data_IF_479236443435
#
_entry.id   IF_479236443435
#
_cell.length_a   1.000
_cell.length_b   1.000
_cell.length_c   1.000
_cell.angle_alpha   90.00
_cell.angle_beta   90.00
_cell.angle_gamma   90.00
#
_symmetry.space_group_name_H-M   'P 1'
#
loop_
_entity.id
_entity.type
_entity.pdbx_description
1 polymer ?
#
# COMPACT_ATOMS: atom_id res chain seq x y z
N UNK A 1 -16.91 50.71 -17.70
CA UNK A 1 -16.18 50.38 -16.01
C UNK A 1 -17.17 49.00 -16.03
N UNK A 2 -18.16 49.36 -14.99
CA UNK A 2 -19.01 48.32 -14.52
C UNK A 2 -19.24 46.91 -15.54
N UNK A 3 -19.04 47.16 -17.00
CA UNK A 3 -19.55 46.15 -18.12
C UNK A 3 -18.01 45.25 -17.90
N UNK A 4 -16.79 45.93 -18.18
CA UNK A 4 -15.34 45.07 -17.94
C UNK A 4 -15.20 44.28 -16.43
N UNK A 5 -15.50 45.10 -15.29
CA UNK A 5 -15.74 43.75 -14.15
C UNK A 5 -16.36 43.27 -13.95
N UNK A 6 -17.68 43.34 -14.53
CA UNK A 6 -18.98 41.93 -14.88
C UNK A 6 -17.64 40.78 -15.65
N UNK A 7 -17.00 40.94 -16.88
CA UNK A 7 -16.34 40.54 -17.40
C UNK A 7 -15.13 38.99 -16.55
N UNK A 8 -14.76 40.14 -15.93
CA UNK A 8 -13.40 39.73 -15.57
C UNK A 8 -13.76 38.73 -14.24
N UNK A 9 -14.89 39.01 -13.73
CA UNK A 9 -15.62 38.31 -12.84
C UNK A 9 -16.12 36.99 -13.38
N UNK A 10 -16.79 36.90 -14.41
CA UNK A 10 -17.30 35.84 -14.98
C UNK A 10 -15.83 34.92 -15.44
N UNK A 11 -15.01 35.62 -15.74
CA UNK A 11 -13.86 35.03 -16.62
C UNK A 11 -13.02 34.16 -15.01
N UNK A 12 -12.53 34.87 -13.76
CA UNK A 12 -12.61 34.09 -12.61
C UNK A 12 -13.14 32.96 -12.33
N UNK A 13 -14.78 32.67 -12.64
CA UNK A 13 -15.66 31.55 -12.23
C UNK A 13 -15.25 30.84 -13.17
N UNK A 14 -15.45 30.65 -14.96
CA UNK A 14 -14.93 30.14 -15.25
C UNK A 14 -13.58 28.96 -15.14
N UNK A 15 -12.74 29.88 -14.82
CA UNK A 15 -11.71 29.35 -14.60
C UNK A 15 -11.30 28.52 -13.10
N UNK A 16 -12.14 29.09 -11.91
CA UNK A 16 -12.18 28.25 -10.76
C UNK A 16 -12.65 26.81 -11.35
N UNK A 17 -14.06 26.54 -12.14
CA UNK A 17 -14.84 25.40 -12.79
C UNK A 17 -13.53 24.62 -13.23
N UNK A 18 -12.72 24.75 -14.34
CA UNK A 18 -11.89 24.25 -15.40
C UNK A 18 -10.54 23.21 -13.92
N UNK A 19 -10.49 24.24 -13.56
CA UNK A 19 -9.20 23.57 -12.23
C UNK A 19 -10.01 22.21 -11.37
N UNK A 20 -11.33 22.84 -10.70
CA UNK A 20 -11.96 21.72 -10.38
C UNK A 20 -12.52 20.53 -11.23
N UNK A 21 -13.08 20.53 -12.47
CA UNK A 21 -13.09 19.79 -13.26
C UNK A 21 -11.83 18.57 -13.87
N UNK A 22 -10.40 19.39 -13.70
CA UNK A 22 -9.26 18.79 -14.14
C UNK A 22 -8.60 18.46 -13.08
N UNK A 23 -8.86 18.52 -11.92
CA UNK A 23 -8.67 17.78 -10.30
C UNK A 23 -9.65 16.60 -9.88
N UNK A 24 -10.78 16.53 -10.58
CA UNK A 24 -11.13 15.60 -10.30
C UNK A 24 -11.35 14.08 -11.57
N UNK A 25 -10.92 14.61 -12.47
CA UNK A 25 -10.76 13.43 -13.84
C UNK A 25 -9.93 12.87 -13.33
N UNK A 26 -8.52 13.69 -12.74
CA UNK A 26 -6.71 12.52 -12.57
C UNK A 26 -7.37 12.04 -10.96
N UNK A 27 -8.26 12.35 -10.59
CA UNK A 27 -8.36 11.17 -9.44
C UNK A 27 -9.21 10.25 -9.86
N UNK A 28 -10.16 10.55 -10.61
CA UNK A 28 -10.84 9.43 -10.95
C UNK A 28 -10.21 8.18 -12.20
N UNK A 29 -9.43 8.83 -12.22
CA UNK A 29 -8.15 7.67 -13.22
C UNK A 29 -7.70 7.33 -12.81
N UNK A 30 -7.15 8.09 -11.21
CA UNK A 30 -5.53 7.15 -10.23
C UNK A 30 -7.00 5.76 -9.61
N UNK A 31 -7.92 6.29 -9.23
CA UNK A 31 -9.52 5.55 -8.92
C UNK A 31 -9.41 4.41 -9.55
N UNK A 32 -9.70 3.96 -10.98
CA UNK A 32 -9.80 3.15 -11.66
C UNK A 32 -8.44 2.34 -12.14
N UNK A 33 -7.24 3.00 -12.17
CA UNK A 33 -5.87 2.11 -12.13
C UNK A 33 -5.55 1.23 -10.94
N UNK A 34 -5.99 1.94 -10.29
CA UNK A 34 -5.95 0.71 -8.73
C UNK A 34 -6.78 0.00 -8.44
N UNK A 35 -8.15 0.18 -8.89
CA UNK A 35 -9.34 -0.77 -8.85
C UNK A 35 -9.00 -1.99 -10.04
N UNK A 36 -8.27 -1.72 -11.33
CA UNK A 36 -7.66 -2.54 -12.14
C UNK A 36 -6.42 -3.60 -11.60
N UNK A 37 -5.59 -3.02 -11.02
CA UNK A 37 -4.56 -3.32 -9.83
C UNK A 37 -5.18 -4.81 -9.21
N UNK A 38 -5.64 -4.24 -8.20
CA UNK A 38 -6.09 -4.86 -7.46
C UNK A 38 -7.24 -5.92 -7.45
N UNK A 39 -7.75 -5.98 -8.84
CA UNK A 39 -8.85 -6.23 -9.31
C UNK A 39 -8.12 -7.88 -10.66
N UNK A 40 -7.16 -7.10 -10.90
CA UNK A 40 -6.30 -8.46 -11.84
C UNK A 40 -5.10 -9.10 -10.81
N UNK A 41 -4.98 -8.28 -9.76
CA UNK A 41 -3.85 -9.32 -8.34
C UNK A 41 -2.86 -9.08 -8.79
N UNK A 42 -2.54 -8.12 -9.37
CA UNK A 42 -1.33 -7.88 -10.21
C UNK A 42 -0.77 -6.62 -9.89
N UNK A 43 0.43 -6.57 -8.69
CA UNK A 43 0.62 -5.14 -8.39
C UNK A 43 1.26 -5.25 -7.25
N UNK A 44 2.25 -4.12 -6.80
CA UNK A 44 3.61 -3.97 -5.93
C UNK A 44 2.56 -2.58 -5.22
N UNK A 45 2.98 -3.22 -3.77
CA UNK A 45 3.52 -2.43 -2.90
C UNK A 45 4.56 -1.75 -2.45
N UNK A 46 4.94 -0.60 -2.54
CA UNK A 46 6.18 0.10 -2.45
C UNK A 46 5.97 0.82 -1.04
N UNK A 47 6.58 0.56 -0.25
CA UNK A 47 7.32 0.41 1.27
C UNK A 47 7.55 1.82 1.43
N UNK A 48 7.31 3.01 2.32
CA UNK A 48 8.40 4.14 2.06
C UNK A 48 8.23 4.64 3.88
N UNK A 49 7.67 4.04 4.65
CA UNK A 49 7.58 4.04 5.50
C UNK A 49 7.48 2.80 7.03
N UNK A 50 7.94 2.63 7.95
CA UNK A 50 7.80 1.79 8.60
C UNK A 50 7.26 2.37 9.90
N UNK A 51 6.59 1.51 10.69
CA UNK A 51 5.90 1.45 11.90
C UNK A 51 6.67 0.52 12.92
N UNK A 52 7.48 0.11 13.68
CA UNK A 52 7.76 -0.68 14.67
C UNK A 52 6.71 -0.81 15.78
N UNK A 53 6.42 -1.63 16.36
CA UNK A 53 5.97 -1.73 18.04
C UNK A 53 6.91 -0.81 18.71
N UNK A 54 7.97 -0.25 18.55
CA UNK A 54 8.77 0.60 19.42
C UNK A 54 9.41 0.94 18.70
N UNK A 55 9.90 2.66 19.33
CA UNK A 55 11.06 3.35 18.91
C UNK A 55 10.37 4.28 17.58
N UNK A 56 9.23 4.38 17.11
CA UNK A 56 8.51 5.70 16.55
C UNK A 56 8.68 5.12 15.11
N UNK A 57 7.94 6.29 14.12
CA UNK A 57 8.29 5.73 12.54
C UNK A 57 9.51 5.71 11.63
N UNK A 58 9.75 4.97 11.30
CA UNK A 58 11.31 5.07 10.43
C UNK A 58 11.06 5.02 9.08
N UNK A 59 11.87 6.11 8.37
CA UNK A 59 11.51 5.89 6.77
C UNK A 59 12.71 5.42 6.23
N UNK A 60 12.04 4.95 5.30
CA UNK A 60 12.36 3.69 4.13
C UNK A 60 13.67 4.42 3.00
N UNK A 61 14.90 4.41 2.98
CA UNK A 61 15.45 4.82 1.83
C UNK A 61 16.04 3.73 0.91
N UNK A 62 15.43 2.54 1.53
CA UNK A 62 16.10 1.28 0.18
C UNK A 62 14.18 0.68 -0.33
N UNK A 63 14.60 0.72 -1.84
CA UNK A 63 13.19 -0.02 -2.28
C UNK A 63 12.77 -1.42 -1.30
N UNK A 64 11.90 -1.31 -0.73
CA UNK A 64 11.22 -2.92 -0.02
C UNK A 64 9.93 -2.25 -0.47
N UNK A 65 9.56 -3.89 -0.81
CA UNK A 65 8.26 -3.97 -1.46
C UNK A 65 7.64 -5.09 -1.10
N UNK A 66 6.24 -5.72 -1.48
CA UNK A 66 5.53 -6.89 -1.22
C UNK A 66 4.78 -6.71 -2.85
N UNK A 67 5.37 -7.73 -3.35
CA UNK A 67 4.53 -8.27 -5.11
C UNK A 67 3.55 -9.21 -4.24
N UNK A 68 3.03 -8.83 -5.22
CA UNK A 68 1.16 -9.48 -5.15
C UNK A 68 0.77 -9.87 -6.96
N UNK A 69 0.96 -11.35 -7.21
CA UNK A 69 0.72 -11.68 -7.94
C UNK A 69 -0.77 -13.02 -7.61
N UNK A 70 -1.49 -13.26 -8.65
CA UNK A 70 -2.32 -14.89 -8.74
C UNK A 70 -1.85 -15.76 -8.05
N UNK A 71 -0.87 -16.34 -8.44
CA UNK A 71 0.00 -17.37 -8.16
C UNK A 71 1.38 -17.73 -6.91
N UNK A 72 1.80 -16.03 -6.80
CA UNK A 72 3.50 -15.51 -6.21
C UNK A 72 2.92 -14.18 -5.24
N UNK A 73 3.48 -14.51 -4.16
CA UNK A 73 3.43 -13.40 -3.47
C UNK A 73 4.63 -13.37 -2.54
N UNK A 74 5.50 -12.03 -2.65
CA UNK A 74 7.24 -11.72 -2.61
C UNK A 74 7.33 -10.82 -1.67
N UNK A 75 7.70 -10.97 -0.53
CA UNK A 75 7.61 -9.81 0.51
C UNK A 75 9.40 -9.79 0.71
N UNK A 76 10.08 -8.83 0.63
CA UNK A 76 11.14 -7.86 0.84
C UNK A 76 11.00 -6.46 1.60
N UNK A 77 10.88 -7.10 2.71
CA UNK A 77 10.35 -6.12 3.68
C UNK A 77 11.28 -5.75 5.06
N UNK A 78 11.85 -4.42 5.27
CA UNK A 78 12.97 -4.41 6.67
C UNK A 78 11.93 -5.12 8.11
N UNK A 79 12.71 -5.26 8.88
CA UNK A 79 11.95 -5.62 10.26
C UNK A 79 12.74 -5.05 11.29
N UNK A 80 11.87 -4.17 12.26
CA UNK A 80 12.82 -3.83 13.29
C UNK A 80 11.41 -3.88 14.45
N UNK A 81 12.06 -4.75 15.28
CA UNK A 81 11.30 -5.23 16.59
C UNK A 81 12.23 -6.10 17.39
N UNK A 82 10.98 -6.66 18.57
CA UNK A 82 11.51 -7.94 19.51
C UNK A 82 11.05 -9.66 18.51
N UNK A 83 12.14 -10.13 18.35
CA UNK A 83 11.87 -11.54 18.14
C UNK A 83 11.68 -12.38 19.48
N UNK A 84 10.70 -12.79 19.33
CA UNK A 84 10.13 -13.85 20.50
C UNK A 84 11.09 -15.71 20.08
N UNK A 85 10.87 -16.45 21.16
CA UNK A 85 11.71 -17.74 21.04
C UNK A 85 11.71 -18.39 20.00
N UNK A 86 12.79 -18.86 19.52
CA UNK A 86 12.89 -19.64 17.91
C UNK A 86 13.59 -19.23 16.57
N UNK A 87 13.97 -17.92 16.54
CA UNK A 87 14.65 -16.97 15.78
C UNK A 87 15.79 -17.60 15.84
N UNK A 88 16.73 -18.46 14.72
CA UNK A 88 17.82 -18.94 14.83
C UNK A 88 18.36 -17.37 14.91
N UNK A 89 19.93 -17.57 15.49
CA UNK A 89 21.39 -16.97 15.69
C UNK A 89 21.81 -16.68 14.50
N UNK A 90 21.21 -16.39 12.90
CA UNK A 90 21.56 -16.13 11.75
C UNK A 90 21.49 -14.25 11.25
N UNK A 91 22.31 -13.67 11.41
CA UNK A 91 22.75 -12.11 11.60
C UNK A 91 22.12 -11.65 10.48
N UNK A 92 22.31 -12.29 8.79
CA UNK A 92 22.10 -11.76 7.76
C UNK A 92 21.03 -11.34 7.19
N UNK A 93 20.10 -12.22 8.22
CA UNK A 93 18.32 -12.29 7.71
C UNK A 93 17.55 -12.02 8.31
N UNK A 94 17.74 -10.71 8.84
CA UNK A 94 16.68 -10.20 10.04
C UNK A 94 15.27 -9.05 9.18
N UNK A 95 15.26 -9.49 8.33
CA UNK A 95 13.93 -9.03 7.51
C UNK A 95 12.64 -9.80 7.35
N UNK A 96 11.51 -8.99 7.04
CA UNK A 96 10.49 -9.96 5.82
C UNK A 96 10.62 -10.20 5.10
N UNK A 97 11.41 -11.25 4.80
CA UNK A 97 11.87 -12.00 3.47
C UNK A 97 11.15 -13.36 2.75
N UNK A 98 10.44 -13.45 1.94
CA UNK A 98 10.32 -14.73 1.82
C UNK A 98 9.19 -14.68 0.23
N UNK A 99 9.14 -15.86 -0.80
CA UNK A 99 8.33 -15.90 -1.74
C UNK A 99 7.38 -17.37 -1.57
N UNK A 100 6.26 -16.97 -1.76
CA UNK A 100 4.73 -18.04 -1.08
C UNK A 100 4.27 -18.14 -2.48
N UNK A 101 4.28 -19.24 -2.56
CA UNK A 101 3.25 -19.56 -3.84
C UNK A 101 1.94 -20.57 -3.47
N UNK A 102 1.97 -20.91 -2.57
CA UNK A 102 0.59 -21.72 -1.20
C UNK A 102 -0.18 -20.38 -0.66
N UNK A 103 -0.85 -19.51 -0.62
CA UNK A 103 -1.66 -18.59 0.02
C UNK A 103 -3.51 -18.67 -0.13
N UNK A 104 -3.74 -18.18 0.83
CA UNK A 104 -4.98 -17.37 0.44
C UNK A 104 -5.28 -16.13 0.38
N UNK A 105 -5.83 -15.12 -0.71
CA UNK A 105 -6.25 -14.21 -0.36
C UNK A 105 -7.65 -13.55 -0.29
N UNK A 106 -8.22 -12.90 0.49
CA UNK A 106 -9.64 -12.33 0.24
C UNK A 106 -9.03 -11.10 -0.05
N UNK A 107 -10.27 -10.32 -0.57
CA UNK A 107 -10.80 -8.92 -0.77
C UNK A 107 -11.87 -8.57 0.12
N UNK A 108 -12.39 -7.31 0.54
CA UNK A 108 -13.03 -6.83 1.27
C UNK A 108 -13.44 -5.25 0.60
N UNK A 109 -14.37 -4.70 -0.40
CA UNK A 109 -14.46 -3.71 -0.44
C UNK A 109 -14.97 -2.82 1.17
N UNK A 110 -14.23 -1.42 1.24
CA UNK A 110 -14.59 -0.60 2.07
C UNK A 110 -14.97 0.77 1.77
N UNK A 111 -16.01 1.30 2.82
CA UNK A 111 -16.12 2.85 2.49
C UNK A 111 -15.57 3.92 1.81
N UNK A 112 -15.75 4.41 1.16
CA UNK A 112 -15.22 5.66 0.12
C UNK A 112 -14.04 4.67 -1.16
N UNK A 113 -14.47 3.46 -1.05
CA UNK A 113 -13.86 2.71 -2.36
C UNK A 113 -12.08 2.17 -2.02
N UNK A 114 -12.12 1.92 -1.02
CA UNK A 114 -10.86 1.37 -0.32
C UNK A 114 -11.66 0.04 -0.55
N UNK A 115 -10.02 -0.76 -0.45
CA UNK A 115 -9.93 -1.95 -0.57
C UNK A 115 -8.95 -2.48 1.00
N UNK A 116 -9.68 -3.43 1.68
CA UNK A 116 -9.05 -4.32 2.59
C UNK A 116 -8.66 -5.82 2.01
N UNK A 117 -7.48 -6.36 2.09
CA UNK A 117 -6.83 -7.16 1.85
C UNK A 117 -6.17 -8.23 2.61
N UNK A 118 -6.89 -9.00 2.98
CA UNK A 118 -6.21 -10.49 3.74
C UNK A 118 -5.45 -11.60 2.85
N UNK A 119 -4.02 -11.28 3.23
CA UNK A 119 -3.13 -12.45 2.17
C UNK A 119 -2.74 -13.44 3.63
N UNK A 120 -2.88 -14.34 3.26
CA UNK A 120 -2.45 -15.68 4.58
C UNK A 120 -1.51 -16.80 3.71
N UNK A 121 -0.14 -16.69 3.93
CA UNK A 121 0.89 -17.92 3.10
C UNK A 121 0.66 -18.91 4.35
N UNK A 122 0.63 -20.05 3.18
CA UNK A 122 0.56 -21.70 4.11
C UNK A 122 1.86 -22.19 4.19
N UNK A 123 2.45 -22.10 3.41
CA UNK A 123 4.32 -22.43 2.77
C UNK A 123 5.32 -21.90 3.92
N UNK A 124 4.59 -20.65 4.73
CA UNK A 124 5.83 -19.30 5.07
C UNK A 124 5.48 -19.42 6.41
N UNK A 125 6.43 -20.36 7.24
CA UNK A 125 6.64 -20.28 8.85
C UNK A 125 6.50 -19.20 10.19
N UNK A 126 7.37 -18.19 9.22
CA UNK A 126 7.71 -17.10 9.81
C UNK A 126 6.55 -15.55 9.75
N UNK A 127 5.32 -15.76 9.21
CA UNK A 127 4.30 -14.78 8.37
C UNK A 127 2.92 -15.38 8.45
N UNK A 128 2.50 -15.68 8.99
CA UNK A 128 1.02 -15.62 9.17
C UNK A 128 0.06 -15.10 8.49
N UNK A 129 -0.03 -13.84 8.16
CA UNK A 129 -0.70 -12.67 7.35
C UNK A 129 -0.27 -11.70 7.34
N UNK A 130 -0.51 -11.12 5.73
CA UNK A 130 -0.08 -9.70 5.49
C UNK A 130 -1.35 -9.23 5.67
N UNK A 131 -1.71 -8.05 5.92
CA UNK A 131 -2.87 -7.26 6.00
C UNK A 131 -2.92 -5.73 5.12
N UNK A 132 -3.15 -5.63 3.68
CA UNK A 132 -3.44 -4.28 3.24
C UNK A 132 -4.45 -3.45 3.27
N UNK A 133 -4.57 -2.04 3.16
CA UNK A 133 -5.50 -1.43 3.52
C UNK A 133 -5.42 -0.42 2.52
N UNK A 134 -6.08 -0.26 1.27
CA UNK A 134 -5.49 0.15 0.01
C UNK A 134 -6.66 1.36 -0.14
N UNK A 135 -6.30 2.91 -0.46
CA UNK A 135 -7.27 3.99 -0.67
C UNK A 135 -7.39 3.94 -2.50
N UNK A 136 -8.18 4.25 -2.83
CA UNK A 136 -8.85 4.76 -4.25
C UNK A 136 -7.49 5.76 -4.81
N UNK A 137 -6.66 6.49 -4.55
CA UNK A 137 -5.77 7.31 -4.73
C UNK A 137 -4.09 6.23 -4.71
N UNK A 138 -4.32 5.24 -4.20
CA UNK A 138 -3.18 3.96 -4.34
C UNK A 138 -1.99 4.30 -3.43
N UNK A 139 -2.20 5.15 -2.28
CA UNK A 139 -1.68 4.89 -1.05
C UNK A 139 -2.33 3.94 -0.04
N UNK A 140 -1.27 3.12 0.49
CA UNK A 140 -2.00 2.09 1.22
C UNK A 140 -1.19 1.80 2.65
N UNK A 141 -1.75 1.23 3.49
CA UNK A 141 -0.98 0.83 4.77
C UNK A 141 -1.03 -0.81 4.44
N UNK A 142 0.17 -1.43 5.29
CA UNK A 142 0.75 -2.82 5.09
C UNK A 142 0.86 -3.39 6.86
N UNK A 143 0.45 -4.25 7.08
CA UNK A 143 0.76 -5.26 8.62
C UNK A 143 1.03 -6.27 8.38
N UNK A 144 2.16 -6.85 8.75
CA UNK A 144 2.40 -8.10 8.80
C UNK A 144 2.62 -8.28 9.95
N UNK A 145 1.43 -9.93 10.25
CA UNK A 145 1.72 -10.66 11.55
C UNK A 145 2.35 -11.67 11.10
N UNK A 146 3.48 -11.86 11.98
CA UNK A 146 4.30 -13.37 12.40
C UNK A 146 4.13 -14.25 13.69
N UNK A 147 4.75 -15.17 13.74
CA UNK A 147 4.35 -16.31 15.09
C UNK A 147 5.08 -15.65 15.65
N UNK A 148 6.34 -15.26 15.90
CA UNK A 148 7.91 -15.30 16.30
C UNK A 148 8.01 -14.11 16.28
N UNK A 149 7.91 -12.48 16.26
CA UNK A 149 8.01 -11.72 16.12
C UNK A 149 6.59 -10.48 16.44
N UNK A 150 7.11 -9.66 17.09
CA UNK A 150 5.70 -8.59 17.05
C UNK A 150 5.34 -7.94 15.84
N UNK A 151 4.26 -7.46 15.62
CA UNK A 151 3.32 -7.07 14.34
C UNK A 151 4.40 -5.90 14.03
N UNK A 152 4.62 -5.81 12.47
CA UNK A 152 4.96 -4.13 11.87
C UNK A 152 4.16 -3.67 10.93
N UNK A 153 3.79 -2.25 11.22
CA UNK A 153 3.43 -1.79 9.90
C UNK A 153 3.92 -1.25 8.62
N UNK A 154 3.81 -0.87 7.86
CA UNK A 154 4.12 0.16 6.93
C UNK A 154 3.40 0.75 6.38
N UNK A 155 3.80 2.20 5.43
CA UNK A 155 2.89 2.69 5.07
C UNK A 155 3.60 3.18 3.49
N UNK A 156 2.96 3.36 2.29
CA UNK A 156 3.45 3.41 0.62
C UNK A 156 2.69 3.54 0.12
N UNK A 157 2.80 2.76 -1.24
CA UNK A 157 1.82 3.03 -2.17
C UNK A 157 1.45 2.00 -3.57
N UNK A 158 0.74 2.05 -3.83
CA UNK A 158 0.26 0.65 -4.77
C UNK A 158 0.91 1.15 -6.51
N UNK A 159 1.53 0.32 -6.94
CA UNK A 159 1.88 0.39 -8.21
C UNK A 159 1.78 -0.57 -9.37
N UNK A 160 1.43 -0.50 -10.29
CA UNK A 160 1.99 -1.41 -11.19
C UNK A 160 2.57 -2.45 -11.09
N UNK A 161 2.99 -3.66 -11.58
CA UNK A 161 3.99 -4.31 -11.76
C UNK A 161 4.26 -4.82 -13.11
N UNK A 162 5.46 -3.58 -13.86
CA UNK A 162 5.94 -3.82 -14.97
C UNK A 162 6.07 -5.20 -15.45
#
# INVERSE_FOLDING_TARGET
MKTLLKLCFILTLIFSIINTVNAQNKKADKTNEIKQLVNSQKYIFKAAYMYPSYGGQKYLSTDYDLYVGRDTVKAYLPYYGVAYFGVGYNTDDNGIKFTSTDFDYTVKDKKKGSWYIVIKPKDIHNTNQLILNISPNGYADLTVISNNRQRIRFDGNIIAKN
#
